data_IF_498210772661
#
_entry.id   IF_498210772661
#
_cell.length_a   1.000
_cell.length_b   1.000
_cell.length_c   1.000
_cell.angle_alpha   90.00
_cell.angle_beta   90.00
_cell.angle_gamma   90.00
#
_symmetry.space_group_name_H-M   'P 1'
#
loop_
_entity.id
_entity.type
_entity.pdbx_description
1 polymer ?
#
# COMPACT_ATOMS: atom_id res chain seq x y z
N UNK A 1 6.39 -45.02 -12.77
CA UNK A 1 6.70 -44.03 -11.39
C UNK A 1 7.85 -42.84 -11.83
N UNK A 2 7.18 -41.48 -12.06
CA UNK A 2 8.64 -40.78 -12.33
C UNK A 2 9.24 -40.03 -11.14
N UNK A 3 11.03 -40.48 -11.65
CA UNK A 3 12.11 -40.35 -10.96
C UNK A 3 11.73 -38.90 -10.30
N UNK A 4 11.76 -38.58 -8.98
CA UNK A 4 11.68 -37.09 -8.47
C UNK A 4 13.09 -36.74 -8.94
N UNK A 5 13.01 -35.63 -9.48
CA UNK A 5 14.84 -34.51 -9.30
C UNK A 5 15.04 -34.48 -7.95
N UNK A 6 15.83 -34.43 -7.16
CA UNK A 6 16.34 -34.28 -5.64
C UNK A 6 17.51 -33.02 -5.89
N UNK A 7 17.84 -32.73 -7.04
CA UNK A 7 18.82 -32.20 -6.77
C UNK A 7 18.64 -30.67 -6.82
N UNK A 8 17.48 -30.04 -7.21
CA UNK A 8 16.90 -28.40 -7.04
C UNK A 8 16.80 -28.36 -5.51
N UNK A 9 15.99 -29.21 -4.83
CA UNK A 9 16.03 -29.26 -3.29
C UNK A 9 16.68 -28.88 -2.64
N UNK A 10 17.86 -30.37 -3.28
CA UNK A 10 18.95 -30.44 -2.12
C UNK A 10 20.02 -29.53 -2.49
N UNK A 11 20.18 -28.15 -2.99
CA UNK A 11 20.79 -26.90 -3.58
C UNK A 11 19.93 -25.77 -2.62
N UNK A 12 18.77 -25.82 -2.84
CA UNK A 12 18.29 -25.01 -1.98
C UNK A 12 18.08 -25.10 -0.37
N UNK A 13 18.12 -26.20 0.03
CA UNK A 13 18.29 -26.71 1.51
C UNK A 13 20.06 -26.46 1.81
N UNK A 14 21.08 -26.95 0.91
CA UNK A 14 22.15 -26.90 1.23
C UNK A 14 22.85 -25.04 1.53
N UNK A 15 22.43 -24.28 0.51
CA UNK A 15 21.97 -22.41 0.88
C UNK A 15 21.41 -22.08 1.82
N UNK A 16 20.33 -22.86 2.20
CA UNK A 16 19.86 -22.23 3.39
C UNK A 16 20.40 -22.40 5.06
N UNK A 17 20.73 -23.47 4.63
CA UNK A 17 21.86 -24.29 5.75
C UNK A 17 22.80 -23.13 5.58
N UNK A 18 23.53 -23.06 4.51
CA UNK A 18 24.70 -22.12 4.89
C UNK A 18 24.19 -20.62 5.03
N UNK A 19 23.10 -20.03 4.70
CA UNK A 19 22.92 -19.04 4.95
C UNK A 19 22.31 -18.68 6.59
N UNK A 20 21.69 -19.84 7.42
CA UNK A 20 21.80 -19.89 8.64
C UNK A 20 22.72 -19.93 9.33
N UNK A 21 23.71 -20.97 8.83
CA UNK A 21 24.87 -21.09 9.97
C UNK A 21 26.14 -19.73 9.55
N UNK A 22 25.68 -18.37 8.76
CA UNK A 22 26.51 -17.44 8.50
C UNK A 22 25.59 -16.54 9.34
N UNK A 23 24.37 -16.59 9.73
CA UNK A 23 23.79 -15.80 10.92
C UNK A 23 23.68 -16.42 12.24
N UNK A 24 23.98 -17.35 12.65
CA UNK A 24 24.55 -18.54 13.82
C UNK A 24 25.92 -17.85 14.48
N UNK A 25 26.86 -17.78 13.46
CA UNK A 25 28.01 -16.92 13.39
C UNK A 25 28.44 -15.64 13.84
N UNK A 26 27.20 -14.59 13.18
CA UNK A 26 27.22 -13.97 13.40
C UNK A 26 26.98 -12.98 14.76
N UNK A 27 25.44 -14.02 15.09
CA UNK A 27 24.95 -13.83 16.12
C UNK A 27 25.92 -13.89 17.48
N UNK A 28 26.45 -15.03 17.31
CA UNK A 28 27.38 -15.69 18.31
C UNK A 28 28.59 -14.92 18.84
N UNK A 29 28.92 -13.46 18.04
CA UNK A 29 30.31 -13.32 18.32
C UNK A 29 31.50 -13.87 18.38
N UNK A 30 31.51 -14.81 16.85
CA UNK A 30 32.94 -15.45 17.06
C UNK A 30 33.91 -14.64 16.42
N UNK A 31 35.10 -14.35 17.49
CA UNK A 31 36.01 -13.64 17.14
C UNK A 31 36.90 -13.65 16.59
N UNK A 32 36.94 -15.09 15.80
CA UNK A 32 37.55 -15.46 14.24
C UNK A 32 37.01 -14.83 13.38
N UNK A 33 35.46 -14.84 13.02
CA UNK A 33 34.31 -14.34 12.05
C UNK A 33 34.63 -13.00 11.70
N UNK A 34 34.81 -12.79 12.85
CA UNK A 34 34.95 -10.92 13.55
C UNK A 34 35.94 -10.47 13.11
N UNK A 35 36.90 -11.34 12.77
CA UNK A 35 38.39 -10.82 12.68
C UNK A 35 38.79 -10.64 11.10
N UNK A 36 38.28 -11.52 10.79
CA UNK A 36 37.89 -11.30 9.19
C UNK A 36 37.09 -11.00 8.47
N UNK A 37 35.88 -10.53 9.00
CA UNK A 37 35.01 -9.62 8.29
C UNK A 37 35.89 -8.38 8.65
N UNK A 38 36.01 -8.03 9.68
CA UNK A 38 36.73 -6.66 10.56
C UNK A 38 38.03 -6.26 9.57
N UNK A 39 38.94 -7.35 9.41
CA UNK A 39 39.97 -7.42 8.59
C UNK A 39 39.57 -6.79 6.86
N UNK A 40 38.54 -7.54 6.42
CA UNK A 40 38.47 -7.34 5.01
C UNK A 40 37.25 -6.12 4.93
N UNK A 41 36.44 -5.35 6.23
CA UNK A 41 36.12 -4.27 5.74
C UNK A 41 37.06 -3.47 5.97
N UNK A 42 38.01 -3.34 7.54
CA UNK A 42 38.54 -2.48 7.78
C UNK A 42 39.52 -2.11 6.48
N UNK A 43 39.77 -2.78 5.49
CA UNK A 43 40.96 -2.45 4.47
C UNK A 43 40.35 -1.77 3.78
N UNK A 44 38.76 -1.16 3.56
CA UNK A 44 38.23 -0.12 2.41
C UNK A 44 38.12 1.12 3.06
N UNK A 45 37.99 1.33 4.49
CA UNK A 45 37.44 2.05 4.81
C UNK A 45 37.52 2.54 6.39
N UNK A 46 38.74 2.74 6.66
CA UNK A 46 39.56 3.77 7.44
C UNK A 46 39.57 5.57 6.99
N UNK A 47 38.49 5.98 6.74
CA UNK A 47 38.62 7.60 7.08
C UNK A 47 38.43 7.98 8.05
N UNK A 48 39.27 8.58 9.11
CA UNK A 48 38.73 8.95 10.43
C UNK A 48 37.34 9.67 10.90
N UNK A 49 37.27 9.16 11.96
CA UNK A 49 35.82 9.27 12.53
C UNK A 49 35.60 11.14 12.40
N UNK A 50 35.49 11.35 11.36
CA UNK A 50 34.10 12.39 11.10
C UNK A 50 32.67 12.78 12.17
N UNK A 51 33.20 13.99 13.02
CA UNK A 51 32.08 14.56 13.92
C UNK A 51 30.67 13.83 13.38
N UNK A 52 30.29 13.54 14.42
CA UNK A 52 28.96 12.84 14.50
C UNK A 52 27.68 14.45 14.21
N UNK A 53 27.59 14.63 12.81
CA UNK A 53 26.50 15.59 12.31
C UNK A 53 24.97 15.23 13.30
N UNK A 54 25.14 16.88 14.12
CA UNK A 54 24.41 17.17 15.06
C UNK A 54 22.99 17.09 14.10
N UNK A 55 21.97 15.79 13.72
CA UNK A 55 20.83 15.70 13.06
C UNK A 55 19.49 15.87 14.04
N UNK A 56 19.94 16.17 14.93
CA UNK A 56 18.72 15.95 15.41
C UNK A 56 17.18 17.13 15.26
N UNK A 57 18.06 18.36 14.31
CA UNK A 57 16.79 19.20 14.26
C UNK A 57 16.06 18.33 12.64
N UNK A 58 17.18 17.71 12.10
CA UNK A 58 16.52 16.87 10.88
C UNK A 58 15.71 16.01 11.09
N UNK A 59 15.99 15.07 12.03
CA UNK A 59 15.44 14.17 12.78
C UNK A 59 13.82 14.34 13.03
N UNK A 60 13.74 15.67 13.85
CA UNK A 60 12.66 16.33 14.59
C UNK A 60 12.06 16.45 13.09
N UNK A 61 12.10 17.86 12.48
CA UNK A 61 11.79 17.62 10.77
C UNK A 61 10.92 16.53 10.05
N UNK A 62 11.78 15.56 10.07
CA UNK A 62 11.09 14.04 9.40
C UNK A 62 10.41 13.33 10.34
N UNK A 63 10.61 13.21 11.63
CA UNK A 63 9.49 13.12 12.80
C UNK A 63 8.11 13.84 12.75
N UNK A 64 8.29 14.54 12.46
CA UNK A 64 6.72 15.53 12.65
C UNK A 64 6.12 15.38 10.95
N UNK A 65 6.79 15.35 9.61
CA UNK A 65 6.31 14.84 8.37
C UNK A 65 5.71 13.34 8.67
N UNK A 66 6.73 12.69 9.34
CA UNK A 66 5.83 10.87 9.71
C UNK A 66 4.59 11.49 10.27
N UNK A 67 4.80 11.56 11.47
CA UNK A 67 3.23 12.05 12.01
C UNK A 67 1.93 12.70 11.18
N UNK A 68 2.62 13.36 10.38
CA UNK A 68 1.80 14.25 9.73
C UNK A 68 0.81 12.99 8.28
N UNK A 69 2.13 12.68 8.02
CA UNK A 69 1.28 10.86 6.95
C UNK A 69 0.87 10.22 7.52
N UNK A 70 1.35 9.67 8.89
CA UNK A 70 0.34 8.50 9.79
C UNK A 70 -0.75 9.13 10.03
N UNK A 71 -0.76 10.27 10.04
CA UNK A 71 -2.28 11.15 10.68
C UNK A 71 -3.35 11.26 9.29
N UNK A 72 -2.97 11.62 8.22
CA UNK A 72 -3.37 11.76 6.97
C UNK A 72 -3.74 10.66 6.73
N UNK A 73 -3.27 10.02 6.56
CA UNK A 73 -3.37 8.24 6.29
C UNK A 73 -4.55 7.46 7.15
N UNK A 74 -4.05 7.87 8.32
CA UNK A 74 -5.03 6.91 9.58
C UNK A 74 -6.22 7.25 9.69
N UNK A 75 -6.01 8.76 9.40
CA UNK A 75 -7.86 9.67 9.65
C UNK A 75 -8.77 9.83 8.13
N UNK A 76 -7.93 8.90 7.62
CA UNK A 76 -8.73 8.76 6.44
C UNK A 76 -8.88 9.89 5.45
N UNK A 77 -8.41 10.92 5.65
CA UNK A 77 -8.11 12.21 4.84
C UNK A 77 -8.00 12.09 3.67
N UNK A 78 -6.50 11.28 3.08
CA UNK A 78 -6.39 11.31 1.59
C UNK A 78 -6.41 9.45 2.14
N UNK A 79 -6.89 9.22 0.53
CA UNK A 79 -6.74 7.35 0.18
C UNK A 79 -6.37 7.35 -1.01
N UNK A 80 -7.07 6.01 -1.83
CA UNK A 80 -7.41 5.64 -3.22
C UNK A 80 -8.24 4.58 -2.78
N UNK A 81 -8.83 5.02 -3.92
CA UNK A 81 -10.57 3.91 -4.60
C UNK A 81 -9.65 3.42 -6.71
N UNK A 82 -9.65 2.01 -5.82
CA UNK A 82 -9.52 1.63 -7.26
C UNK A 82 -10.51 1.49 -8.33
N UNK A 83 -10.58 1.32 -9.50
CA UNK A 83 -11.36 1.71 -10.52
C UNK A 83 -11.59 0.27 -11.21
N UNK A 84 -12.78 -0.53 -11.05
CA UNK A 84 -13.78 -1.91 -11.32
C UNK A 84 -13.65 -1.97 -12.74
N UNK A 85 -14.73 -1.15 -12.99
CA UNK A 85 -15.42 -0.90 -14.19
C UNK A 85 -15.54 0.06 -15.04
N UNK A 86 -15.51 0.43 -16.53
CA UNK A 86 -15.51 0.95 -17.49
C UNK A 86 -16.48 2.12 -17.52
N UNK A 87 -17.44 2.17 -16.25
CA UNK A 87 -18.31 3.07 -16.12
C UNK A 87 -17.87 4.59 -16.61
N UNK A 88 -16.23 5.43 -15.63
CA UNK A 88 -16.01 5.71 -15.84
C UNK A 88 -15.21 6.76 -17.27
N UNK A 89 -14.53 5.87 -18.20
CA UNK A 89 -14.65 5.97 -19.45
C UNK A 89 -14.87 7.49 -19.78
N UNK A 90 -13.96 8.17 -20.80
CA UNK A 90 -12.29 7.89 -20.98
C UNK A 90 -11.42 8.45 -19.94
N UNK A 91 -12.45 9.04 -19.03
CA UNK A 91 -11.86 9.89 -18.08
C UNK A 91 -10.31 8.69 -16.61
N UNK A 92 -11.07 7.60 -16.39
CA UNK A 92 -11.09 6.21 -16.10
C UNK A 92 -10.94 5.15 -16.63
N UNK A 93 -9.79 4.51 -16.68
CA UNK A 93 -10.10 2.69 -17.04
C UNK A 93 -9.71 2.23 -15.76
N UNK A 94 -10.55 1.00 -15.83
CA UNK A 94 -10.30 -0.33 -15.23
C UNK A 94 -9.14 -0.47 -14.73
N UNK A 95 -8.93 -0.53 -13.43
CA UNK A 95 -7.33 -0.94 -13.03
C UNK A 95 -6.30 0.52 -12.65
N UNK A 96 -7.11 1.40 -12.85
CA UNK A 96 -6.67 2.87 -12.12
C UNK A 96 -6.72 2.75 -10.83
N UNK A 97 -6.02 3.61 -10.15
CA UNK A 97 -6.34 3.69 -9.06
C UNK A 97 -6.05 5.77 -8.86
N UNK A 98 -7.42 5.94 -8.72
CA UNK A 98 -7.80 7.11 -8.07
C UNK A 98 -7.38 8.04 -6.49
N UNK A 99 -6.22 8.90 -6.53
CA UNK A 99 -6.37 9.84 -5.48
C UNK A 99 -7.83 10.43 -5.10
N UNK A 100 -7.95 10.13 -3.40
CA UNK A 100 -9.40 10.68 -3.02
C UNK A 100 -9.14 11.35 -2.27
N UNK A 101 -10.06 12.35 -1.43
CA UNK A 101 -9.81 13.21 -0.41
C UNK A 101 -10.75 13.15 0.61
N UNK A 102 -11.07 13.37 1.94
CA UNK A 102 -12.50 13.07 2.65
C UNK A 102 -12.31 14.42 3.44
N UNK A 103 -11.71 15.32 3.28
CA UNK A 103 -11.23 17.06 3.90
C UNK A 103 -12.62 17.49 3.58
N UNK A 104 -12.71 17.72 2.68
CA UNK A 104 -13.88 18.33 2.03
C UNK A 104 -14.90 17.56 1.33
N UNK A 105 -15.76 17.10 1.99
CA UNK A 105 -17.17 16.06 1.61
C UNK A 105 -18.28 16.65 0.54
N UNK A 106 -18.62 18.06 0.40
CA UNK A 106 -19.73 18.64 0.03
C UNK A 106 -19.22 18.71 -1.41
N UNK A 107 -20.37 18.19 -1.90
CA UNK A 107 -20.37 17.46 -3.45
C UNK A 107 -20.34 19.02 -4.28
N UNK A 108 -19.93 19.26 -5.35
CA UNK A 108 -20.34 20.29 -6.16
C UNK A 108 -20.42 19.47 -7.87
N UNK A 109 -21.31 20.22 -8.63
CA UNK A 109 -21.20 20.13 -10.08
C UNK A 109 -20.15 20.08 -10.93
N UNK A 110 -19.94 18.30 -11.37
CA UNK A 110 -18.92 18.44 -11.79
C UNK A 110 -17.55 17.50 -11.19
N UNK A 111 -17.68 17.79 -9.88
CA UNK A 111 -16.71 16.70 -9.01
C UNK A 111 -17.33 15.19 -9.13
N UNK A 112 -16.01 14.81 -9.32
CA UNK A 112 -15.93 13.28 -8.79
C UNK A 112 -15.83 12.26 -7.43
N UNK A 113 -17.01 11.84 -6.93
CA UNK A 113 -17.02 11.62 -5.68
C UNK A 113 -17.50 10.01 -5.92
N UNK A 114 -16.82 9.23 -4.53
CA UNK A 114 -16.78 8.03 -4.15
C UNK A 114 -17.75 7.79 -3.12
N UNK A 115 -19.05 7.41 -3.03
CA UNK A 115 -20.17 7.25 -2.21
C UNK A 115 -20.38 5.54 -2.04
N UNK A 116 -21.39 5.56 -0.93
CA UNK A 116 -22.18 4.47 -0.97
C UNK A 116 -23.49 4.28 -1.69
N UNK A 117 -23.84 3.57 -2.43
CA UNK A 117 -24.88 3.74 -2.80
C UNK A 117 -25.65 2.74 -2.36
N UNK A 118 -27.33 2.73 -2.22
CA UNK A 118 -28.02 1.82 -1.74
C UNK A 118 -28.19 -0.03 -2.43
N UNK A 119 -28.56 -0.80 -1.83
CA UNK A 119 -28.27 -2.19 -2.57
C UNK A 119 -26.94 -2.15 -3.21
N UNK A 120 -25.92 -1.50 -3.80
CA UNK A 120 -24.14 -1.87 -4.10
C UNK A 120 -23.47 -2.22 -3.19
N UNK A 121 -22.66 -3.48 -2.92
CA UNK A 121 -22.32 -4.14 -2.06
C UNK A 121 -20.76 -3.35 -2.38
N UNK A 122 -20.46 -2.55 -3.54
CA UNK A 122 -18.90 -1.97 -3.24
C UNK A 122 -19.60 -0.81 -3.40
N UNK A 123 -18.40 0.18 -2.86
CA UNK A 123 -18.56 2.05 -2.76
C UNK A 123 -18.07 2.58 -4.54
N UNK A 124 -19.08 3.38 -5.47
CA UNK A 124 -19.60 3.89 -6.78
C UNK A 124 -18.43 4.76 -6.46
N UNK A 125 -17.91 5.18 -8.11
CA UNK A 125 -16.91 6.49 -7.94
C UNK A 125 -17.89 6.95 -9.21
N UNK A 126 -18.25 8.06 -9.23
CA UNK A 126 -18.75 8.56 -10.42
C UNK A 126 -19.00 10.01 -10.45
N UNK A 127 -19.38 10.56 -11.74
CA UNK A 127 -19.51 12.68 -11.78
C UNK A 127 -20.53 12.93 -11.04
N UNK A 128 -20.83 13.99 -10.27
CA UNK A 128 -22.14 14.63 -9.74
C UNK A 128 -22.39 15.54 -11.13
N UNK A 129 -23.39 15.12 -11.45
CA UNK A 129 -24.33 16.31 -12.50
C UNK A 129 -25.32 17.12 -12.12
N UNK A 130 -25.89 17.18 -11.38
CA UNK A 130 -26.67 17.74 -10.17
C UNK A 130 -26.90 18.16 -8.61
N UNK A 131 -27.23 18.69 -8.00
CA UNK A 131 -27.36 18.87 -6.39
C UNK A 131 -28.96 19.37 -6.42
N UNK A 132 -29.88 18.56 -5.73
CA UNK A 132 -30.65 19.78 -5.29
C UNK A 132 -31.29 19.42 -3.64
N UNK A 133 -31.13 20.08 -3.28
CA UNK A 133 -31.33 20.25 -1.34
C UNK A 133 -29.90 19.80 -0.85
N UNK A 134 -30.45 18.10 -0.42
CA UNK A 134 -29.57 16.86 0.35
C UNK A 134 -29.53 15.60 -0.79
N UNK A 135 -30.00 15.78 -2.05
CA UNK A 135 -30.04 14.78 -3.06
C UNK A 135 -28.87 14.99 -4.19
N UNK A 136 -28.26 14.09 -4.13
CA UNK A 136 -26.87 14.65 -4.99
C UNK A 136 -27.18 13.07 -6.45
N UNK A 137 -27.17 14.06 -7.76
CA UNK A 137 -27.41 13.34 -8.61
C UNK A 137 -26.11 12.96 -9.39
N UNK A 138 -25.56 11.57 -9.70
CA UNK A 138 -24.40 11.02 -10.39
C UNK A 138 -24.62 10.64 -11.22
N UNK A 139 -23.67 10.72 -12.49
CA UNK A 139 -23.37 9.56 -13.10
C UNK A 139 -21.79 9.34 -13.79
N UNK A 140 -21.65 7.91 -13.90
CA UNK A 140 -20.95 7.63 -15.08
C UNK A 140 -20.43 8.28 -16.41
N UNK A 141 -19.35 8.41 -16.18
CA UNK A 141 -18.76 9.63 -17.64
C UNK A 141 -18.90 8.22 -18.88
N UNK A 142 -18.88 7.44 -19.08
CA UNK A 142 -19.66 6.54 -20.15
C UNK A 142 -20.83 6.25 -19.87
N UNK A 143 -21.77 6.19 -18.74
CA UNK A 143 -22.97 5.58 -18.52
C UNK A 143 -23.69 6.58 -19.58
N UNK A 144 -25.14 5.37 -19.76
CA UNK A 144 -25.90 6.64 -21.16
C UNK A 144 -26.93 7.14 -20.40
N UNK A 145 -27.57 6.77 -18.58
CA UNK A 145 -28.21 7.58 -18.23
C UNK A 145 -27.48 7.91 -16.80
N UNK A 146 -28.26 8.70 -15.88
CA UNK A 146 -27.66 9.03 -14.70
C UNK A 146 -28.12 7.83 -14.16
N UNK A 147 -27.52 8.05 -12.56
CA UNK A 147 -27.85 7.06 -11.50
C UNK A 147 -29.36 7.68 -10.94
N UNK A 148 -30.05 5.98 -10.61
CA UNK A 148 -30.86 6.13 -9.69
C UNK A 148 -31.15 5.54 -8.02
N UNK A 149 -29.85 5.78 -7.75
CA UNK A 149 -29.08 5.54 -6.16
C UNK A 149 -30.35 5.98 -5.11
N UNK A 150 -30.79 7.32 -5.28
CA UNK A 150 -30.90 8.24 -4.46
C UNK A 150 -30.04 8.75 -3.32
N UNK A 151 -28.53 8.98 -3.78
CA UNK A 151 -27.71 9.22 -3.30
C UNK A 151 -27.80 10.68 -2.57
N UNK A 152 -27.37 10.88 -1.21
CA UNK A 152 -27.05 12.07 -0.46
C UNK A 152 -26.00 12.28 0.10
N UNK A 153 -26.02 13.84 0.02
CA UNK A 153 -24.46 14.36 0.77
C UNK A 153 -23.78 13.81 2.02
N UNK A 154 -24.62 12.94 2.46
CA UNK A 154 -23.88 12.08 3.73
C UNK A 154 -23.40 10.17 3.28
N UNK A 155 -23.67 10.37 2.22
CA UNK A 155 -23.41 9.11 1.44
C UNK A 155 -21.95 8.83 1.07
N UNK A 156 -21.67 10.81 0.85
CA UNK A 156 -20.54 10.60 -0.09
C UNK A 156 -19.28 10.29 1.01
N UNK A 157 -18.59 9.42 0.85
CA UNK A 157 -17.32 9.04 1.51
C UNK A 157 -16.10 9.93 1.43
N UNK A 158 -15.91 10.22 -0.27
CA UNK A 158 -14.77 10.82 -0.54
C UNK A 158 -15.01 11.62 -1.81
N UNK A 159 -13.69 12.05 -2.18
CA UNK A 159 -13.53 13.25 -3.37
C UNK A 159 -12.30 12.93 -4.04
N UNK A 160 -12.68 12.88 -5.57
CA UNK A 160 -11.48 12.72 -6.17
C UNK A 160 -10.52 14.09 -6.33
N UNK A 161 -9.42 13.62 -5.62
CA UNK A 161 -8.07 15.01 -5.90
C UNK A 161 -8.27 15.68 -6.97
N UNK A 162 -8.17 16.70 -7.67
CA UNK A 162 -7.86 17.25 -9.14
C UNK A 162 -6.85 18.46 -8.94
N UNK A 163 -5.95 18.41 -9.93
CA UNK A 163 -4.87 19.46 -10.26
C UNK A 163 -4.75 20.21 -11.02
N UNK A 164 -5.20 21.28 -11.54
CA UNK A 164 -4.75 21.97 -13.15
C UNK A 164 -6.03 21.09 -13.45
N UNK A 165 -7.62 21.27 -13.42
CA UNK A 165 -8.43 20.19 -13.30
C UNK A 165 -8.61 18.96 -13.99
N UNK A 166 -7.30 18.45 -14.10
CA UNK A 166 -7.12 16.94 -14.17
C UNK A 166 -7.06 15.86 -12.63
N UNK A 167 -7.74 14.83 -12.31
CA UNK A 167 -8.48 14.05 -11.35
C UNK A 167 -6.47 12.97 -11.03
N UNK A 168 -6.23 13.13 -10.48
CA UNK A 168 -4.84 12.49 -9.69
C UNK A 168 -5.26 11.03 -10.10
N UNK A 169 -4.25 10.49 -11.04
CA UNK A 169 -4.31 9.12 -11.43
C UNK A 169 -3.30 8.28 -11.17
N UNK A 170 -3.04 6.91 -10.79
CA UNK A 170 -1.96 6.18 -11.12
C UNK A 170 -2.60 5.18 -12.43
N UNK A 171 -2.14 5.32 -13.31
CA UNK A 171 -2.49 4.21 -14.66
C UNK A 171 -2.39 3.04 -13.81
N UNK A 172 -3.43 1.79 -14.28
CA UNK A 172 -3.19 0.51 -14.01
C UNK A 172 -2.23 0.10 -12.93
N UNK A 173 -2.15 0.83 -11.91
CA UNK A 173 -1.85 0.85 -10.12
C UNK A 173 -2.91 -0.29 -9.41
N UNK A 174 -3.75 0.21 -9.91
CA UNK A 174 -5.03 -0.14 -8.96
C UNK A 174 -5.35 -1.97 -9.36
N UNK A 175 -4.97 -2.61 -10.63
CA UNK A 175 -4.88 -3.51 -10.65
C UNK A 175 -4.52 -4.53 -9.32
N UNK A 176 -3.57 -4.00 -8.73
CA UNK A 176 -3.06 -4.67 -8.22
C UNK A 176 -3.96 -4.96 -6.52
N UNK A 177 -4.93 -4.18 -6.50
CA UNK A 177 -5.60 -4.25 -5.41
C UNK A 177 -7.44 -4.89 -5.75
N UNK A 178 -7.36 -5.23 -7.05
CA UNK A 178 -8.75 -5.93 -7.29
C UNK A 178 -8.29 -7.38 -6.85
N UNK A 179 -9.52 -7.83 -6.57
CA UNK A 179 -9.29 -9.56 -6.32
C UNK A 179 -10.69 -10.47 -6.98
N UNK A 180 -11.52 -9.73 -7.54
CA UNK A 180 -12.48 -10.49 -8.29
C UNK A 180 -12.74 -10.40 -9.95
N UNK A 181 -11.83 -10.66 -10.60
CA UNK A 181 -11.48 -10.77 -12.02
C UNK A 181 -12.98 -11.65 -12.18
N UNK A 182 -13.39 -12.24 -12.10
CA UNK A 182 -14.31 -13.54 -12.22
C UNK A 182 -15.69 -12.85 -13.33
N UNK A 183 -16.16 -11.62 -12.44
CA UNK A 183 -17.62 -11.65 -13.08
C UNK A 183 -17.59 -10.93 -14.04
N UNK A 184 -17.15 -10.13 -14.87
CA UNK A 184 -17.10 -8.83 -16.15
C UNK A 184 -15.96 -8.78 -17.16
N UNK A 185 -16.26 -10.05 -18.10
CA UNK A 185 -14.91 -10.17 -18.89
C UNK A 185 -14.25 -8.97 -19.90
N UNK A 186 -13.08 -9.04 -19.00
CA UNK A 186 -11.80 -8.81 -19.99
C UNK A 186 -10.63 -8.58 -19.07
N UNK A 187 -9.82 -9.47 -19.17
CA UNK A 187 -8.80 -9.98 -18.56
C UNK A 187 -7.94 -8.60 -19.03
N UNK A 188 -7.46 -7.99 -17.90
CA UNK A 188 -6.30 -7.16 -18.25
C UNK A 188 -5.17 -7.84 -18.58
N UNK A 189 -4.36 -7.70 -19.34
CA UNK A 189 -3.48 -8.35 -20.16
C UNK A 189 -2.06 -8.76 -18.72
N UNK A 190 -2.41 -8.13 -17.71
CA UNK A 190 -1.48 -8.25 -16.08
C UNK A 190 -1.84 -9.01 -15.35
N UNK A 191 -2.85 -9.85 -15.49
CA UNK A 191 -3.54 -9.92 -14.27
C UNK A 191 -2.78 -11.02 -13.27
N UNK A 192 -2.12 -12.42 -14.27
CA UNK A 192 -1.73 -13.69 -13.93
C UNK A 192 -0.08 -13.18 -13.61
N UNK A 193 0.29 -12.14 -14.25
CA UNK A 193 1.62 -11.53 -13.62
C UNK A 193 2.04 -10.90 -12.59
N UNK A 194 0.59 -10.59 -11.22
CA UNK A 194 0.80 -9.93 -10.29
C UNK A 194 0.11 -10.71 -8.99
N UNK A 195 -0.21 -11.99 -9.42
CA UNK A 195 -0.80 -13.04 -8.55
C UNK A 195 0.19 -13.23 -6.96
N UNK A 196 1.47 -13.02 -7.88
CA UNK A 196 2.49 -13.18 -6.47
C UNK A 196 2.13 -11.53 -5.66
N UNK A 197 1.87 -10.72 -6.28
CA UNK A 197 2.03 -9.61 -5.34
C UNK A 197 0.77 -9.02 -4.76
N UNK A 198 -0.03 -9.87 -5.07
CA UNK A 198 -1.86 -9.74 -4.45
C UNK A 198 -1.45 -10.75 -3.18
N UNK A 199 -0.57 -11.86 -3.00
CA UNK A 199 -0.54 -12.85 -1.92
C UNK A 199 0.25 -11.84 -1.23
N UNK A 200 1.21 -11.50 -1.85
CA UNK A 200 2.14 -10.58 -0.94
C UNK A 200 1.54 -9.49 0.03
N UNK A 201 0.37 -8.93 -0.56
CA UNK A 201 0.18 -7.98 -0.09
C UNK A 201 -1.41 -8.06 1.02
N UNK A 202 -1.90 -9.57 0.65
CA UNK A 202 -2.33 -10.09 1.55
C UNK A 202 -1.89 -10.73 3.02
N UNK A 203 -0.76 -11.40 2.46
CA UNK A 203 0.06 -11.84 3.60
C UNK A 203 0.27 -10.55 4.57
N UNK A 204 0.79 -9.52 3.90
CA UNK A 204 1.19 -8.48 4.55
C UNK A 204 0.02 -7.62 5.46
N UNK A 205 -1.04 -7.96 5.19
CA UNK A 205 -2.53 -7.36 5.58
C UNK A 205 -2.79 -8.29 6.49
N UNK A 206 -2.92 -9.46 6.73
CA UNK A 206 -3.30 -10.56 7.70
C UNK A 206 -1.83 -10.72 8.80
N UNK A 207 -0.87 -10.72 8.68
CA UNK A 207 0.46 -11.08 9.41
C UNK A 207 1.40 -9.72 10.02
N UNK A 208 0.97 -8.78 8.93
CA UNK A 208 1.19 -6.99 9.52
C UNK A 208 0.78 -6.67 10.90
N UNK A 209 -0.53 -7.36 11.35
CA UNK A 209 -0.68 -7.29 12.50
C UNK A 209 0.25 -7.91 13.39
N UNK A 210 0.19 -9.04 13.45
CA UNK A 210 1.38 -10.10 14.37
C UNK A 210 2.51 -9.75 14.15
N UNK A 211 3.33 -9.20 12.97
CA UNK A 211 4.92 -8.46 12.92
C UNK A 211 4.99 -7.44 13.46
N UNK A 212 3.73 -6.52 13.75
CA UNK A 212 4.04 -5.56 14.57
C UNK A 212 3.81 -5.54 15.88
N UNK A 213 2.99 -7.00 16.41
CA UNK A 213 2.89 -6.93 17.74
C UNK A 213 4.09 -7.72 18.13
N UNK A 214 4.74 -8.55 17.36
CA UNK A 214 5.82 -8.99 17.76
C UNK A 214 7.70 -8.18 17.62
N UNK A 215 7.43 -7.48 17.01
CA UNK A 215 8.15 -5.93 16.94
C UNK A 215 8.08 -4.95 18.17
N UNK A 216 6.85 -5.06 18.40
CA UNK A 216 6.55 -4.25 19.84
C UNK A 216 6.75 -4.55 21.16
N UNK A 217 6.71 -6.27 20.99
CA UNK A 217 6.94 -7.24 22.06
C UNK A 217 8.66 -7.34 22.22
N UNK A 218 9.47 -7.38 21.48
CA UNK A 218 10.60 -7.40 21.17
C UNK A 218 11.03 -6.09 21.67
N UNK A 219 10.39 -4.81 21.31
CA UNK A 219 11.15 -3.22 21.54
C UNK A 219 10.58 -3.54 22.95
N UNK A 220 9.54 -3.74 23.95
CA UNK A 220 9.23 -3.83 25.13
C UNK A 220 10.00 -4.64 25.84
N UNK A 221 10.82 -6.01 25.17
CA UNK A 221 11.92 -6.66 26.14
C UNK A 221 12.96 -6.33 25.62
N UNK A 222 12.83 -5.40 24.89
CA UNK A 222 14.37 -4.51 24.93
C UNK A 222 14.62 -3.59 25.66
N UNK A 223 13.35 -2.99 26.35
CA UNK A 223 13.35 -1.78 27.19
C UNK A 223 13.18 -2.26 28.45
N UNK A 224 13.23 -3.76 28.77
CA UNK A 224 12.66 -4.42 30.53
C UNK A 224 14.13 -5.06 30.16
N UNK A 225 14.63 -5.69 29.12
CA UNK A 225 16.14 -6.23 29.14
C UNK A 225 17.41 -5.78 29.64
N UNK A 226 17.33 -4.63 30.63
CA UNK A 226 18.20 -3.70 30.98
C UNK A 226 18.19 -3.01 32.64
N UNK A 227 18.10 -4.37 33.50
CA UNK A 227 17.88 -4.17 34.96
C UNK A 227 18.80 -5.02 35.14
N UNK A 228 19.86 -5.13 35.60
CA UNK A 228 20.72 -6.16 36.38
C UNK A 228 19.82 -7.13 37.18
#
# INVERSE_FOLDING_TARGET
MKEVDYTVPLLVSGIFALVLSGFYLYKSENSVFMRLVSSWYMKNRYSRAVIQKDTRKQDIVLLIILIILIAGFGLKLIGFAAVISDSMKPQFQRGDLVMTQSISKDPQIGDIITFRAANVPNPVTHRVTGIQSNYVSTKGDNNPAADDYGTTKNDVISKAVVIEGHPVVLKGVGSLFILDFSKEGKLSRFGDQYEFFQNLFMTIRTWGYVITLIAFSALILSMFGNKR
#
